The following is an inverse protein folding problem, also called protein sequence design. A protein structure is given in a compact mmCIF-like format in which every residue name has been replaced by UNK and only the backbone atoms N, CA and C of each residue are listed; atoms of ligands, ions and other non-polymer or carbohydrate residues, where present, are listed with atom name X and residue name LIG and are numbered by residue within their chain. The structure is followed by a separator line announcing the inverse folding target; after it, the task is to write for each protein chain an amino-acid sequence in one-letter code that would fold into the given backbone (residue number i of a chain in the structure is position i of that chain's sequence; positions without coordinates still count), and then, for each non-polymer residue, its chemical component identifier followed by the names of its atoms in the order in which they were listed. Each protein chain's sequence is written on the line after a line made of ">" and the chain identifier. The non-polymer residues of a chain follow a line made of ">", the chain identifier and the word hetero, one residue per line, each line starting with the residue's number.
data_IF_800504069135
#
_entry.id   IF_800504069135
#
_cell.length_a   1.000
_cell.length_b   1.000
_cell.length_c   1.000
_cell.angle_alpha   90.00
_cell.angle_beta   90.00
_cell.angle_gamma   90.00
#
_symmetry.space_group_name_H-M   'P 1'
#
loop_
_entity.id
_entity.type
_entity.pdbx_description
1 polymer ?
#
# COMPACT_ATOMS: atom_id res chain seq x y z
N UNK A 1 23.39 -1.79 -8.40
CA UNK A 1 22.54 -2.60 -7.37
C UNK A 1 22.17 -4.08 -7.51
N UNK A 2 21.86 -4.16 -6.35
CA UNK A 2 21.22 -5.54 -6.39
C UNK A 2 19.49 -5.87 -7.01
N UNK A 3 19.51 -7.28 -7.41
CA UNK A 3 18.26 -7.47 -8.47
C UNK A 3 17.89 -8.38 -7.73
N UNK A 4 16.50 -8.50 -7.25
CA UNK A 4 16.33 -9.74 -7.30
C UNK A 4 15.00 -10.10 -8.42
N UNK A 5 14.94 -11.07 -9.32
CA UNK A 5 13.87 -11.22 -10.33
C UNK A 5 13.36 -12.58 -9.67
N UNK A 6 12.02 -12.16 -9.89
CA UNK A 6 11.35 -13.67 -9.31
C UNK A 6 9.97 -13.36 -10.80
N UNK A 7 9.69 -14.83 -10.78
CA UNK A 7 8.37 -15.16 -11.86
C UNK A 7 8.19 -16.43 -11.66
N UNK A 8 7.44 -17.07 -11.01
CA UNK A 8 6.42 -18.17 -10.72
C UNK A 8 5.28 -18.32 -10.14
N UNK A 9 4.77 -19.37 -9.96
CA UNK A 9 3.54 -19.46 -9.71
C UNK A 9 3.23 -20.77 -8.52
N UNK A 10 2.31 -20.47 -7.32
CA UNK A 10 1.64 -20.66 -6.60
C UNK A 10 0.81 -21.40 -6.26
N UNK A 11 0.43 -22.48 -6.20
CA UNK A 11 -0.86 -23.10 -6.05
C UNK A 11 -1.60 -22.87 -4.54
N UNK A 12 -2.41 -22.00 -4.89
CA UNK A 12 -2.98 -21.44 -3.32
C UNK A 12 -4.90 -22.35 -3.14
N UNK A 13 -4.94 -22.04 -2.28
CA UNK A 13 -6.55 -22.92 -1.80
C UNK A 13 -7.62 -22.54 -2.78
N UNK A 14 -8.09 -21.28 -3.32
CA UNK A 14 -8.48 -20.42 -3.94
C UNK A 14 -8.19 -20.64 -5.37
N UNK A 15 -7.27 -20.14 -5.63
CA UNK A 15 -6.05 -19.77 -6.83
C UNK A 15 -4.98 -19.87 -6.86
N UNK A 16 -4.17 -19.77 -8.06
CA UNK A 16 -2.76 -19.60 -8.29
C UNK A 16 -2.45 -18.29 -8.08
N UNK A 17 -0.98 -17.85 -7.25
CA UNK A 17 -0.33 -17.03 -7.56
C UNK A 17 0.46 -16.61 -8.30
N UNK A 18 0.03 -16.20 -9.64
CA UNK A 18 0.87 -16.03 -10.57
C UNK A 18 1.92 -14.30 -10.48
N UNK A 19 3.08 -14.36 -9.97
CA UNK A 19 4.20 -13.31 -9.80
C UNK A 19 4.68 -13.38 -10.72
N UNK A 20 5.03 -12.27 -11.31
CA UNK A 20 6.20 -11.52 -12.10
C UNK A 20 7.01 -10.23 -11.42
N UNK A 21 7.93 -9.96 -11.48
CA UNK A 21 8.17 -8.85 -10.64
C UNK A 21 9.77 -8.73 -10.69
N UNK A 22 10.68 -7.85 -10.83
CA UNK A 22 11.60 -7.10 -10.35
C UNK A 22 11.65 -6.29 -9.58
N UNK A 23 12.89 -6.60 -8.48
CA UNK A 23 12.68 -5.57 -7.39
C UNK A 23 14.42 -5.25 -7.12
N UNK A 24 14.36 -4.06 -7.48
CA UNK A 24 15.95 -3.07 -7.45
C UNK A 24 15.89 -2.31 -6.72
N UNK A 25 15.42 -1.38 -6.00
CA UNK A 25 15.01 -0.88 -4.72
C UNK A 25 13.89 -0.92 -3.89
N UNK A 26 12.79 -0.30 -3.58
CA UNK A 26 11.66 -0.83 -2.24
C UNK A 26 10.53 -1.49 -3.25
N UNK A 27 10.04 -2.10 -3.37
CA UNK A 27 8.11 -3.04 -4.18
C UNK A 27 7.59 -2.76 -3.25
N UNK A 28 6.42 -2.41 -3.34
CA UNK A 28 5.68 -3.12 -2.16
C UNK A 28 4.41 -3.95 -2.80
N UNK A 29 4.00 -4.74 -2.58
CA UNK A 29 2.56 -5.70 -3.17
C UNK A 29 1.83 -5.28 -2.06
N UNK A 30 0.70 -4.67 -2.79
CA UNK A 30 -0.53 -4.26 -1.63
C UNK A 30 -1.43 -4.97 -2.68
N UNK A 31 -3.24 -4.94 -2.08
CA UNK A 31 -4.11 -5.95 -2.23
C UNK A 31 -4.76 -5.93 -1.10
N UNK A 32 -6.20 -6.99 -1.22
CA UNK A 32 -6.84 -7.27 -0.11
C UNK A 32 -6.17 -8.17 0.92
N UNK A 33 -6.69 -8.64 1.48
CA UNK A 33 -6.65 -9.94 2.89
C UNK A 33 -6.94 -11.15 1.90
N UNK A 34 -5.59 -12.12 1.95
CA UNK A 34 -6.34 -12.85 1.39
C UNK A 34 -5.26 -13.76 -0.52
N UNK A 35 -4.60 -12.34 -0.95
CA UNK A 35 -4.71 -11.82 -2.31
C UNK A 35 -3.34 -12.74 -2.54
N UNK A 36 -2.95 -13.24 -1.52
CA UNK A 36 -1.50 -14.09 -2.18
C UNK A 36 0.22 -13.75 -1.51
N UNK A 37 -0.11 -11.98 -0.36
CA UNK A 37 0.70 -11.23 -0.33
C UNK A 37 1.70 -12.14 0.00
N UNK A 38 1.56 -12.70 1.49
CA UNK A 38 2.56 -13.45 2.48
C UNK A 38 3.36 -14.28 1.62
N UNK A 39 1.88 -15.13 1.00
CA UNK A 39 2.23 -16.53 0.03
C UNK A 39 3.83 -16.34 -0.90
N UNK A 40 3.69 -14.76 -1.49
CA UNK A 40 4.71 -14.56 -2.78
C UNK A 40 6.31 -14.02 -1.48
N UNK A 41 6.07 -13.49 -0.59
CA UNK A 41 7.26 -13.41 0.33
C UNK A 41 7.97 -14.46 0.43
N UNK A 42 7.15 -15.59 0.98
CA UNK A 42 7.07 -16.78 1.63
C UNK A 42 7.58 -17.97 0.14
N UNK A 43 7.03 -17.98 -0.75
CA UNK A 43 7.84 -18.33 -1.81
C UNK A 43 9.65 -17.70 -2.60
N UNK A 44 9.82 -16.53 -2.18
CA UNK A 44 11.01 -15.76 -2.61
C UNK A 44 11.79 -16.10 -1.16
N UNK A 45 11.56 -16.24 -0.04
CA UNK A 45 12.35 -16.48 1.55
C UNK A 45 12.23 -17.89 1.04
N UNK A 46 11.98 -19.02 0.41
CA UNK A 46 12.27 -20.62 0.66
C UNK A 46 11.47 -21.58 1.51
N UNK A 47 10.31 -20.43 2.11
CA UNK A 47 9.70 -21.37 3.17
C UNK A 47 8.53 -21.97 2.40
N UNK A 48 8.20 -21.93 1.51
CA UNK A 48 7.16 -22.35 0.31
C UNK A 48 8.03 -22.56 -1.21
N UNK A 49 7.55 -23.85 -1.51
CA UNK A 49 8.11 -24.22 -3.16
C UNK A 49 6.95 -24.12 -4.17
N UNK A 50 7.43 -22.93 -5.09
CA UNK A 50 6.56 -22.68 -6.18
C UNK A 50 6.55 -24.09 -7.11
N UNK A 51 5.45 -23.67 -8.19
CA UNK A 51 5.13 -24.92 -8.75
C UNK A 51 5.87 -24.72 -9.93
N UNK A 52 6.08 -23.53 -10.53
CA UNK A 52 6.56 -23.05 -11.62
C UNK A 52 7.46 -21.92 -11.64
N UNK A 53 8.18 -21.68 -12.53
CA UNK A 53 9.21 -20.58 -12.70
C UNK A 53 10.43 -20.36 -12.08
N UNK A 54 11.27 -19.14 -12.02
CA UNK A 54 12.41 -18.51 -11.41
C UNK A 54 12.40 -17.64 -10.79
N UNK A 55 13.14 -18.15 -9.54
CA UNK A 55 13.66 -16.82 -8.43
C UNK A 55 15.14 -17.14 -8.63
N UNK A 56 16.02 -15.45 -8.56
CA UNK A 56 16.71 -15.26 -8.39
C UNK A 56 17.66 -14.02 -7.47
N UNK A 57 18.55 -13.89 -7.25
CA UNK A 57 18.91 -12.59 -7.07
C UNK A 57 20.43 -12.48 -7.43
N UNK A 58 20.72 -11.45 -8.37
CA UNK A 58 22.12 -11.21 -8.78
C UNK A 58 22.35 -12.18 -9.92
N UNK A 59 21.56 -13.12 -10.08
CA UNK A 59 21.37 -14.00 -11.30
C UNK A 59 21.70 -15.61 -10.16
N UNK A 60 22.16 -15.26 -9.35
CA UNK A 60 22.17 -16.43 -8.28
C UNK A 60 20.99 -17.21 -8.12
N UNK A 61 20.63 -17.86 -9.09
CA UNK A 61 19.63 -19.16 -8.75
C UNK A 61 19.23 -19.47 -7.69
N UNK A 62 17.83 -18.95 -6.76
CA UNK A 62 17.60 -19.38 -5.80
C UNK A 62 16.48 -21.05 -5.85
N UNK A 63 15.49 -20.62 -6.65
CA UNK A 63 14.52 -21.31 -7.63
C UNK A 63 14.34 -21.53 -8.88
N UNK A 64 14.35 -23.00 -9.22
CA UNK A 64 14.21 -22.99 -10.96
C UNK A 64 13.96 -24.19 -10.91
N UNK A 65 12.30 -24.27 -11.99
CA UNK A 65 11.28 -25.32 -11.66
C UNK A 65 11.53 -26.48 -12.70
N UNK A 66 12.35 -25.42 -13.93
CA UNK A 66 12.70 -26.40 -15.36
C UNK A 66 14.28 -27.64 -14.82
N UNK A 67 15.10 -26.13 -13.60
CA UNK A 67 16.37 -27.22 -13.42
C UNK A 67 16.25 -27.75 -12.23
N UNK A 68 15.20 -28.21 -11.64
CA UNK A 68 15.05 -28.81 -10.46
C UNK A 68 15.29 -27.76 -9.08
N UNK A 69 16.12 -26.71 -9.44
CA UNK A 69 16.58 -26.10 -8.32
C UNK A 69 15.55 -24.96 -7.13
N UNK A 70 15.68 -26.07 -5.66
CA UNK A 70 15.50 -25.36 -4.61
C UNK A 70 16.42 -25.12 -3.47
N UNK A 71 16.77 -23.82 -3.45
CA UNK A 71 17.51 -23.66 -2.39
C UNK A 71 16.23 -23.17 -0.96
N UNK A 72 16.98 -23.91 0.28
CA UNK A 72 16.17 -23.68 1.44
C UNK A 72 16.48 -22.27 2.09
N UNK A 73 15.72 -21.41 3.03
CA UNK A 73 15.59 -20.33 3.29
C UNK A 73 16.92 -20.51 4.32
N UNK A 74 17.73 -21.41 4.82
CA UNK A 74 19.12 -20.71 5.08
C UNK A 74 20.35 -20.74 4.26
N UNK A 75 19.80 -21.03 3.09
CA UNK A 75 20.95 -21.08 1.65
C UNK A 75 20.69 -19.72 0.37
N UNK A 76 20.09 -18.82 1.50
CA UNK A 76 19.05 -17.52 0.71
C UNK A 76 19.41 -16.56 1.52
N UNK A 77 19.92 -15.58 0.78
CA UNK A 77 20.58 -14.56 1.46
C UNK A 77 19.67 -13.37 1.70
N UNK A 78 18.35 -13.99 2.33
CA UNK A 78 17.14 -13.12 2.35
C UNK A 78 17.03 -13.01 4.26
N UNK A 79 16.98 -11.15 4.06
CA UNK A 79 16.00 -10.81 5.52
C UNK A 79 14.95 -10.42 5.54
N UNK A 80 14.45 -11.35 6.52
CA UNK A 80 12.68 -11.43 6.67
C UNK A 80 12.25 -11.31 7.89
N UNK A 81 11.18 -10.03 8.01
CA UNK A 81 10.46 -9.57 8.68
C UNK A 81 8.85 -10.28 9.12
N UNK A 82 8.62 -10.87 9.75
CA UNK A 82 7.15 -10.92 9.44
C UNK A 82 6.24 -10.30 10.45
N UNK A 83 4.62 -10.42 9.99
CA UNK A 83 3.85 -9.13 10.61
C UNK A 83 3.55 -9.22 12.44
N UNK A 84 4.26 -9.97 13.10
CA UNK A 84 4.08 -10.09 14.08
C UNK A 84 5.80 -10.38 14.98
N UNK A 85 6.41 -9.70 13.97
CA UNK A 85 7.94 -9.85 14.23
C UNK A 85 8.76 -10.87 14.46
N UNK A 86 7.94 -11.68 14.79
CA UNK A 86 8.08 -13.36 15.43
C UNK A 86 9.56 -13.25 16.54
N UNK A 87 9.83 -12.37 17.22
CA UNK A 87 10.93 -12.35 18.30
C UNK A 87 10.97 -13.47 19.24
N UNK A 88 12.21 -14.21 19.57
CA UNK A 88 12.17 -15.18 20.69
C UNK A 88 11.81 -14.47 21.86
N UNK A 89 10.71 -15.33 22.39
CA UNK A 89 9.96 -14.25 24.12
C UNK A 89 10.99 -14.85 24.82
N UNK A 90 12.11 -16.38 24.73
CA UNK A 90 12.80 -16.30 26.11
C UNK A 90 14.13 -15.67 25.75
N UNK A 91 14.44 -14.88 24.97
CA UNK A 91 15.82 -14.12 24.50
C UNK A 91 15.77 -13.05 25.02
N UNK A 92 16.68 -12.36 25.15
CA UNK A 92 17.30 -10.66 25.16
C UNK A 92 17.21 -10.07 24.01
N UNK A 93 17.28 -8.71 24.13
CA UNK A 93 17.23 -8.61 22.93
C UNK A 93 18.59 -8.16 22.24
N UNK A 94 19.22 -8.34 22.87
CA UNK A 94 20.96 -8.46 22.44
C UNK A 94 21.28 -9.97 21.93
N UNK A 95 20.22 -11.29 22.26
CA UNK A 95 20.42 -12.21 21.87
C UNK A 95 19.53 -12.73 20.86
N UNK A 96 18.43 -11.92 20.73
CA UNK A 96 17.06 -11.59 19.47
C UNK A 96 18.35 -11.27 18.27
N UNK A 97 18.98 -10.68 18.22
CA UNK A 97 19.53 -9.47 17.08
C UNK A 97 20.86 -10.78 16.86
N UNK A 98 21.70 -10.85 18.16
CA UNK A 98 23.37 -11.80 17.55
C UNK A 98 22.95 -13.39 17.26
N UNK A 99 21.25 -13.78 16.98
CA UNK A 99 20.77 -15.22 16.48
C UNK A 99 21.16 -15.16 15.36
N UNK A 100 21.06 -14.29 13.91
CA UNK A 100 21.28 -13.96 12.96
C UNK A 100 22.85 -13.51 12.42
N UNK A 101 23.57 -13.14 13.61
CA UNK A 101 25.00 -12.77 13.28
C UNK A 101 25.46 -12.09 14.19
N UNK A 102 25.98 -12.78 15.56
CA UNK A 102 27.07 -12.57 16.79
C UNK A 102 28.23 -11.37 16.45
N UNK A 103 28.56 -11.37 15.31
CA UNK A 103 29.42 -10.61 15.50
C UNK A 103 29.38 -9.06 15.05
N UNK A 104 27.81 -8.80 14.75
CA UNK A 104 27.42 -7.78 14.33
C UNK A 104 26.27 -6.98 14.96
N UNK A 105 26.27 -7.84 16.22
CA UNK A 105 25.04 -7.63 17.20
C UNK A 105 24.98 -6.19 17.90
N UNK A 106 26.06 -6.05 18.43
CA UNK A 106 26.76 -4.99 18.88
C UNK A 106 26.60 -3.45 17.64
N UNK A 107 26.96 -3.32 17.20
CA UNK A 107 26.47 -2.71 15.69
C UNK A 107 25.02 -2.01 15.32
N UNK A 108 24.46 -3.38 15.17
CA UNK A 108 22.98 -3.31 14.86
C UNK A 108 22.34 -2.85 15.87
N UNK A 109 22.28 -3.08 17.55
CA UNK A 109 22.00 -2.63 18.78
C UNK A 109 22.13 -1.27 18.46
N UNK A 110 22.98 0.00 18.06
CA UNK A 110 23.57 1.09 18.35
C UNK A 110 23.06 1.73 17.23
N UNK A 111 22.62 1.35 16.01
CA UNK A 111 22.27 1.85 14.88
C UNK A 111 20.97 1.78 14.54
N UNK A 112 20.26 1.12 15.22
CA UNK A 112 18.68 0.63 15.74
C UNK A 112 18.64 1.31 16.80
N UNK A 113 19.66 2.06 17.33
CA UNK A 113 18.87 2.97 18.69
C UNK A 113 18.52 2.01 19.74
N UNK A 114 18.48 0.90 20.19
CA UNK A 114 17.67 -0.11 20.67
C UNK A 114 19.33 -0.77 22.18
N UNK A 115 20.60 -0.46 22.10
CA UNK A 115 22.04 -0.51 22.90
C UNK A 115 21.08 -0.55 24.61
N UNK A 116 20.08 0.26 24.80
CA UNK A 116 20.01 0.21 26.15
C UNK A 116 18.66 -0.15 26.71
N UNK A 117 17.91 -1.20 25.50
CA UNK A 117 17.19 -2.15 25.71
C UNK A 117 17.64 -3.57 25.65
N UNK A 118 19.25 -3.92 25.16
CA UNK A 118 20.15 -4.67 24.85
C UNK A 118 19.96 -6.10 25.85
N UNK A 119 19.36 -5.75 27.24
CA UNK A 119 18.73 -7.08 28.10
C UNK A 119 17.53 -7.21 28.67
N UNK A 120 16.49 -6.24 27.82
CA UNK A 120 15.01 -6.07 28.13
C UNK A 120 14.80 -7.69 27.08
N UNK A 121 13.32 -8.31 27.34
CA UNK A 121 12.82 -8.93 26.77
C UNK A 121 11.95 -8.65 25.71
N UNK A 122 11.20 -9.38 24.73
CA UNK A 122 10.77 -8.70 23.89
C UNK A 122 9.01 -8.50 23.98
N UNK A 123 8.70 -9.03 25.48
CA UNK A 123 7.09 -8.86 25.96
C UNK A 123 7.84 -7.30 26.89
N UNK A 124 9.05 -6.79 27.08
CA UNK A 124 8.40 -5.58 27.80
C UNK A 124 8.93 -4.27 26.79
N UNK A 125 8.80 -4.71 25.51
CA UNK A 125 9.27 -3.73 25.08
C UNK A 125 7.34 -3.26 24.31
N UNK A 126 7.67 -1.78 23.72
CA UNK A 126 6.56 -1.32 22.93
C UNK A 126 6.66 -1.53 21.48
N UNK A 127 5.73 -1.50 20.46
CA UNK A 127 5.58 -2.18 19.34
C UNK A 127 6.51 -1.32 18.14
N UNK A 128 6.83 -0.20 18.51
CA UNK A 128 7.95 0.27 17.79
C UNK A 128 9.55 -0.04 18.26
N UNK A 129 9.49 -0.66 19.27
CA UNK A 129 10.67 -1.12 19.65
C UNK A 129 11.43 -2.92 19.08
N UNK A 130 9.76 -3.28 19.51
CA UNK A 130 9.59 -4.66 18.73
C UNK A 130 10.23 -4.75 17.65
N UNK A 131 9.46 -3.62 16.51
CA UNK A 131 9.86 -3.88 15.07
C UNK A 131 11.14 -3.14 14.99
N UNK A 132 12.32 -2.31 15.62
CA UNK A 132 13.51 -1.94 15.31
C UNK A 132 14.03 -3.34 15.96
N UNK A 133 14.08 -4.62 16.77
CA UNK A 133 14.80 -5.61 17.35
C UNK A 133 14.39 -6.57 15.88
N UNK A 134 13.24 -6.31 15.41
CA UNK A 134 13.19 -7.73 14.04
C UNK A 134 13.80 -7.23 13.02
N UNK A 135 13.76 -5.78 12.50
CA UNK A 135 14.70 -5.12 11.27
C UNK A 135 16.27 -5.14 11.87
N UNK A 136 16.46 -5.55 12.86
CA UNK A 136 17.86 -5.40 13.20
C UNK A 136 18.47 -6.46 13.57
N UNK A 137 17.53 -7.64 13.59
CA UNK A 137 17.92 -9.25 13.39
C UNK A 137 17.99 -9.64 12.19
N UNK A 138 17.34 -9.61 11.00
CA UNK A 138 17.27 -9.68 9.95
C UNK A 138 18.36 -9.33 9.31
N UNK A 139 18.82 -7.57 9.04
CA UNK A 139 20.07 -7.40 8.55
C UNK A 139 21.84 -7.85 9.60
N UNK A 140 20.92 -8.22 10.28
CA UNK A 140 22.31 -8.62 11.37
C UNK A 140 23.17 -9.89 10.64
N UNK A 141 22.22 -10.62 9.66
CA UNK A 141 23.19 -11.69 8.75
C UNK A 141 23.63 -11.14 7.30
N UNK A 142 23.30 -9.74 7.03
CA UNK A 142 23.90 -9.41 6.25
C UNK A 142 23.48 -10.14 4.29
N UNK A 143 22.26 -9.86 4.66
CA UNK A 143 20.92 -10.23 3.44
C UNK A 143 21.87 -9.29 2.09
N UNK A 144 21.12 -9.83 1.47
CA UNK A 144 21.19 -9.31 -0.02
C UNK A 144 19.68 -9.07 -0.61
N UNK A 145 18.46 -9.45 -0.14
CA UNK A 145 17.29 -8.96 -0.06
C UNK A 145 16.79 -9.02 1.51
N UNK A 146 15.37 -7.66 1.08
CA UNK A 146 15.22 -7.49 2.70
C UNK A 146 13.16 -7.38 1.99
N UNK A 147 12.82 -8.43 3.33
CA UNK A 147 11.37 -9.22 2.78
C UNK A 147 10.40 -8.73 4.24
N UNK A 148 9.43 -8.10 3.91
CA UNK A 148 9.01 -7.52 5.24
C UNK A 148 7.10 -7.04 5.03
N UNK A 149 6.64 -8.31 6.04
CA UNK A 149 5.54 -8.77 5.67
C UNK A 149 4.57 -7.44 7.16
N UNK A 150 3.87 -7.22 6.41
CA UNK A 150 2.94 -5.84 7.17
C UNK A 150 3.71 -4.82 8.48
N UNK A 151 5.10 -4.61 7.76
CA UNK A 151 5.81 -4.08 8.75
C UNK A 151 5.46 -3.14 10.03
N UNK A 152 4.12 -2.22 9.66
CA UNK A 152 3.44 -1.39 10.58
C UNK A 152 1.86 -1.59 10.86
N UNK A 153 1.38 -2.52 10.66
CA UNK A 153 0.56 -3.00 11.42
C UNK A 153 -0.30 -3.35 12.13
N UNK A 154 1.02 -3.68 13.36
CA UNK A 154 0.81 -3.58 14.73
C UNK A 154 1.16 -2.88 15.83
N UNK A 155 1.05 -1.30 15.08
CA UNK A 155 1.22 -0.23 15.54
C UNK A 155 0.22 0.73 15.41
N UNK A 156 -0.53 1.67 16.80
CA UNK A 156 -1.63 2.22 16.67
C UNK A 156 -0.83 3.96 15.98
N UNK A 157 -1.87 4.77 15.40
CA UNK A 157 -1.86 5.33 14.75
C UNK A 157 -0.70 7.09 14.89
N UNK A 158 -0.37 6.85 15.86
CA UNK A 158 0.54 7.94 16.66
C UNK A 158 1.80 7.69 16.26
N UNK A 159 1.95 6.06 16.60
CA UNK A 159 3.24 5.14 16.50
C UNK A 159 3.29 5.08 15.31
N UNK A 160 2.64 4.71 14.45
CA UNK A 160 2.79 4.62 13.09
C UNK A 160 3.55 5.23 12.04
N UNK A 161 3.20 6.75 12.82
CA UNK A 161 3.50 8.11 11.42
C UNK A 161 5.30 8.10 11.64
N UNK A 162 5.56 8.09 13.03
CA UNK A 162 7.11 7.94 13.71
C UNK A 162 7.77 7.09 12.92
N UNK A 163 7.34 5.53 12.98
CA UNK A 163 7.99 4.56 12.43
C UNK A 163 8.51 4.37 11.15
N UNK A 164 6.90 4.91 10.33
CA UNK A 164 6.83 4.97 9.14
C UNK A 164 8.45 5.37 8.65
N UNK A 165 8.62 6.97 9.29
CA UNK A 165 9.71 7.67 8.57
C UNK A 165 11.12 7.25 8.94
N UNK A 166 11.32 6.73 9.94
CA UNK A 166 12.14 5.74 10.17
C UNK A 166 12.58 4.48 9.14
N UNK A 167 11.71 3.67 9.13
CA UNK A 167 11.84 2.60 8.41
C UNK A 167 11.95 3.44 6.88
N UNK A 168 11.40 4.12 6.19
CA UNK A 168 11.99 4.70 5.18
C UNK A 168 13.14 5.45 5.35
N UNK A 169 14.02 6.04 6.23
CA UNK A 169 15.45 6.41 5.95
C UNK A 169 16.39 5.29 6.17
N UNK A 170 15.97 4.38 6.85
CA UNK A 170 16.34 3.06 6.94
C UNK A 170 16.24 2.06 5.85
N UNK A 171 15.64 2.18 5.20
CA UNK A 171 15.38 0.97 3.50
C UNK A 171 16.48 2.15 2.76
N UNK A 172 16.07 3.15 2.21
CA UNK A 172 17.24 3.93 1.74
C UNK A 172 18.76 4.16 2.10
N UNK A 173 18.94 4.08 3.44
CA UNK A 173 20.92 4.00 4.21
C UNK A 173 21.51 2.51 3.67
N UNK A 174 20.02 1.45 3.57
CA UNK A 174 21.07 -0.10 3.55
C UNK A 174 20.88 0.08 2.07
N UNK A 175 19.70 0.72 1.20
CA UNK A 175 19.75 0.24 -0.43
C UNK A 175 19.62 -0.90 -0.74
N UNK A 176 19.07 -1.68 0.13
CA UNK A 176 18.95 -3.21 -0.26
C UNK A 176 17.72 -3.42 -1.18
N UNK A 177 17.37 -4.17 -2.25
CA UNK A 177 16.28 -4.76 -2.67
C UNK A 177 15.56 -5.02 -1.32
N UNK A 178 13.87 -4.26 -1.84
CA UNK A 178 13.23 -4.55 -0.87
C UNK A 178 12.04 -4.74 -0.97
N UNK A 179 11.25 -5.94 -0.73
CA UNK A 179 9.55 -6.29 -1.12
C UNK A 179 9.28 -6.13 -0.05
N UNK A 180 8.34 -5.42 0.46
CA UNK A 180 7.28 -5.03 1.57
C UNK A 180 5.98 -5.56 0.61
N UNK A 181 4.82 -6.10 1.76
CA UNK A 181 3.30 -6.28 1.86
C UNK A 181 2.77 -5.54 2.84
N UNK A 182 1.99 -5.35 2.26
CA UNK A 182 0.75 -4.18 3.09
C UNK A 182 -0.72 -4.27 2.88
N UNK A 183 -1.47 -3.93 3.26
CA UNK A 183 -2.82 -3.90 3.10
C UNK A 183 -3.41 -2.06 2.79
N UNK A 184 -2.57 -1.28 3.44
CA UNK A 184 -2.52 0.15 3.38
C UNK A 184 -1.12 1.13 2.50
N UNK A 185 -2.48 1.44 1.34
CA UNK A 185 -1.57 2.59 0.06
C UNK A 185 -0.95 3.49 0.69
N UNK A 186 -1.00 4.11 1.83
CA UNK A 186 0.00 4.92 2.72
C UNK A 186 0.72 4.75 2.58
N UNK A 187 0.79 3.62 3.67
CA UNK A 187 2.38 2.83 4.16
C UNK A 187 3.68 2.58 2.55
N UNK A 188 2.54 1.67 1.71
CA UNK A 188 2.87 1.50 0.33
C UNK A 188 3.75 3.17 -0.08
N UNK A 189 2.44 3.96 -0.58
CA UNK A 189 3.47 4.90 -1.37
C UNK A 189 4.64 5.86 -0.59
N UNK A 190 4.44 5.94 0.72
CA UNK A 190 5.62 6.54 1.92
C UNK A 190 6.53 5.38 1.51
N UNK A 191 6.65 4.55 1.74
CA UNK A 191 7.97 3.43 1.95
C UNK A 191 8.63 2.75 0.26
N UNK A 192 7.63 3.07 -0.41
CA UNK A 192 8.39 2.08 -1.67
C UNK A 192 8.25 2.77 -2.84
N UNK A 193 9.32 2.92 -3.92
CA UNK A 193 9.53 3.38 -5.25
C UNK A 193 8.23 2.86 -6.25
N UNK A 194 8.50 1.45 -5.86
CA UNK A 194 7.24 0.74 -7.09
C UNK A 194 5.90 0.18 -6.05
N UNK A 195 5.11 0.24 -6.55
CA UNK A 195 3.51 -0.59 -5.86
C UNK A 195 3.26 -1.62 -6.97
N UNK A 196 2.75 -2.32 -6.38
CA UNK A 196 1.90 -3.38 -7.13
C UNK A 196 0.61 -3.99 -6.57
N UNK A 197 -0.55 -3.70 -7.68
CA UNK A 197 -1.74 -4.01 -6.82
C UNK A 197 -1.93 -5.85 -6.89
N UNK A 198 -2.16 -6.58 -5.88
CA UNK A 198 -2.33 -7.99 -6.30
C UNK A 198 -3.59 -7.92 -6.23
N UNK A 199 -4.35 -8.63 -6.48
CA UNK A 199 -5.58 -9.39 -6.36
C UNK A 199 -5.79 -10.61 -6.38
N UNK A 200 -6.52 -11.56 -6.15
CA UNK A 200 -6.33 -13.36 -6.34
C UNK A 200 -5.12 -13.96 -6.98
N UNK A 201 -4.19 -13.53 -6.31
CA UNK A 201 -2.88 -14.41 -7.09
C UNK A 201 -2.34 -13.53 -8.41
N UNK A 202 -2.99 -12.40 -8.97
CA UNK A 202 -2.66 -11.08 -10.30
C UNK A 202 -1.87 -9.86 -9.43
N UNK A 203 -0.99 -9.91 -10.40
CA UNK A 203 -0.56 -8.18 -10.45
C UNK A 203 -1.85 -7.55 -11.54
N UNK A 204 -2.31 -6.57 -10.99
CA UNK A 204 -3.54 -5.85 -11.53
C UNK A 204 -2.78 -4.79 -12.28
N UNK A 205 -2.14 -4.02 -11.60
CA UNK A 205 -1.35 -2.84 -11.94
C UNK A 205 0.18 -2.90 -11.21
N UNK A 206 0.91 -2.38 -12.27
CA UNK A 206 2.45 -2.27 -11.44
C UNK A 206 2.76 -0.71 -11.69
N UNK A 207 3.42 0.03 -11.02
CA UNK A 207 3.96 1.64 -10.85
C UNK A 207 4.23 2.29 -9.65
N UNK A 208 4.13 3.82 -9.76
CA UNK A 208 4.38 4.53 -8.96
C UNK A 208 3.31 5.02 -8.12
N UNK A 209 3.02 5.10 -6.72
CA UNK A 209 1.87 6.09 -6.27
C UNK A 209 1.37 6.92 -7.19
N UNK A 210 2.40 7.84 -8.08
CA UNK A 210 1.69 8.60 -8.99
C UNK A 210 0.64 8.26 -10.02
N UNK A 211 1.12 6.95 -10.33
CA UNK A 211 0.28 6.29 -11.66
C UNK A 211 -0.83 5.21 -11.24
N UNK A 212 -0.70 5.42 -9.91
CA UNK A 212 -2.23 4.02 -9.21
C UNK A 212 -3.06 5.23 -9.11
N UNK A 213 -2.83 6.41 -8.41
CA UNK A 213 -3.52 7.80 -8.25
C UNK A 213 -4.58 8.09 -10.17
N UNK A 214 -3.21 8.42 -10.66
CA UNK A 214 -3.64 9.27 -12.13
C UNK A 214 -3.89 8.45 -12.94
N UNK A 215 -3.31 7.31 -13.12
CA UNK A 215 -4.28 6.37 -13.89
C UNK A 215 -4.44 4.99 -13.77
N UNK A 216 -5.61 4.94 -12.99
CA UNK A 216 -6.12 3.33 -11.72
C UNK A 216 -6.32 2.64 -13.27
N UNK A 217 -5.72 1.85 -13.12
CA UNK A 217 -5.86 -0.15 -14.15
C UNK A 217 -7.27 -0.18 -14.24
N UNK A 218 -8.05 0.07 -13.22
CA UNK A 218 -9.33 -1.04 -12.93
C UNK A 218 -9.90 0.31 -12.17
N UNK A 219 -11.69 0.09 -11.06
CA UNK A 219 -11.84 0.40 -10.50
C UNK A 219 -11.42 -0.22 -9.32
N UNK A 220 -11.12 -1.64 -8.91
CA UNK A 220 -10.59 -1.93 -7.57
C UNK A 220 -9.00 -1.07 -7.23
N UNK A 221 -8.62 -1.08 -8.00
CA UNK A 221 -7.28 -0.01 -7.81
C UNK A 221 -7.48 1.37 -7.43
N UNK A 222 -8.25 1.90 -8.16
CA UNK A 222 -9.00 3.46 -7.95
C UNK A 222 -9.85 3.68 -6.41
N UNK A 223 -10.45 2.14 -5.98
CA UNK A 223 -10.82 2.02 -4.71
C UNK A 223 -10.18 1.92 -3.98
N UNK A 224 -9.45 1.01 -3.84
CA UNK A 224 -7.70 0.62 -2.87
C UNK A 224 -7.17 1.92 -2.71
N UNK A 225 -6.88 2.55 -3.85
CA UNK A 225 -6.37 3.97 -3.34
C UNK A 225 -7.42 5.00 -3.33
N UNK A 226 -8.31 4.69 -2.53
CA UNK A 226 -9.28 5.65 -1.75
C UNK A 226 -9.96 6.60 -2.36
N UNK A 227 -10.16 6.59 -4.13
CA UNK A 227 -11.39 7.56 -4.40
C UNK A 227 -12.50 7.09 -3.91
N UNK A 228 -12.85 7.73 -4.67
CA UNK A 228 -15.13 7.65 -4.77
C UNK A 228 -14.97 6.90 -6.32
N UNK A 229 -15.87 5.94 -6.10
CA UNK A 229 -16.39 5.31 -6.75
C UNK A 229 -17.95 5.19 -7.39
N UNK A 230 -18.54 6.25 -8.51
CA UNK A 230 -19.88 5.83 -8.88
C UNK A 230 -20.00 5.53 -10.03
N UNK A 231 -21.31 4.42 -10.17
CA UNK A 231 -21.28 4.36 -11.67
C UNK A 231 -22.27 5.04 -12.39
N UNK A 232 -22.33 4.90 -13.30
CA UNK A 232 -23.29 5.80 -14.40
C UNK A 232 -22.74 5.42 -16.11
N UNK A 233 -23.56 5.53 -16.57
CA UNK A 233 -24.00 5.56 -18.09
C UNK A 233 -23.44 6.67 -18.67
N UNK A 234 -22.47 6.55 -19.46
CA UNK A 234 -21.64 7.64 -20.59
C UNK A 234 -22.19 7.79 -21.64
N UNK A 235 -22.25 9.19 -21.70
CA UNK A 235 -22.66 9.68 -23.73
C UNK A 235 -21.65 10.65 -23.73
N UNK A 236 -21.60 10.70 -25.26
CA UNK A 236 -20.63 11.51 -25.49
C UNK A 236 -21.44 13.29 -26.19
N UNK A 237 -20.60 14.34 -26.10
CA UNK A 237 -21.33 15.33 -25.97
C UNK A 237 -20.16 15.71 -27.34
N UNK A 238 -20.54 16.90 -27.89
CA UNK A 238 -20.17 17.77 -29.22
C UNK A 238 -18.98 18.95 -28.66
N UNK A 239 -19.13 18.92 -27.10
CA UNK A 239 -18.40 19.67 -26.74
C UNK A 239 -16.97 19.34 -26.09
N UNK A 240 -16.83 18.18 -26.48
CA UNK A 240 -15.43 17.52 -25.79
C UNK A 240 -15.44 17.34 -24.52
N UNK A 241 -16.93 16.74 -24.19
CA UNK A 241 -16.67 16.21 -22.38
C UNK A 241 -17.91 15.18 -22.83
N UNK A 242 -17.59 14.36 -22.19
CA UNK A 242 -18.40 12.64 -21.50
C UNK A 242 -19.39 13.37 -20.40
N UNK A 243 -20.36 13.19 -20.81
CA UNK A 243 -22.03 13.17 -19.98
C UNK A 243 -22.07 12.38 -19.44
N UNK A 244 -21.92 11.77 -18.03
CA UNK A 244 -22.43 10.74 -16.70
C UNK A 244 -23.47 10.75 -16.60
N UNK A 245 -24.39 10.20 -16.23
CA UNK A 245 -25.64 9.84 -15.88
C UNK A 245 -25.14 9.00 -14.75
N UNK A 246 -25.43 9.23 -13.71
CA UNK A 246 -25.12 8.57 -12.14
C UNK A 246 -26.47 7.65 -12.09
N UNK A 247 -26.34 6.42 -11.77
CA UNK A 247 -27.39 5.61 -10.93
C UNK A 247 -28.06 6.74 -9.47
N UNK A 248 -27.48 7.36 -9.06
CA UNK A 248 -28.02 7.85 -7.95
C UNK A 248 -29.29 8.95 -8.52
N UNK A 249 -28.96 9.62 -10.43
CA UNK A 249 -29.70 10.47 -10.86
C UNK A 249 -29.33 12.14 -11.07
N UNK A 250 -27.41 12.12 -10.15
CA UNK A 250 -27.01 13.13 -10.63
C UNK A 250 -26.25 13.14 -11.98
N UNK A 251 -25.83 14.07 -12.75
CA UNK A 251 -25.16 14.46 -13.92
C UNK A 251 -23.61 15.11 -13.99
N UNK A 252 -22.85 13.72 -14.27
CA UNK A 252 -21.04 14.66 -14.01
C UNK A 252 -20.42 14.64 -15.68
N UNK A 253 -19.69 15.66 -15.67
CA UNK A 253 -19.27 15.73 -16.71
C UNK A 253 -17.39 15.55 -16.57
N UNK A 254 -16.95 14.73 -17.58
CA UNK A 254 -15.17 14.20 -17.73
C UNK A 254 -14.96 14.75 -18.75
N UNK A 255 -13.46 14.91 -18.85
CA UNK A 255 -12.49 14.86 -20.48
C UNK A 255 -12.42 13.80 -21.34
N UNK A 256 -12.34 12.24 -20.25
CA UNK A 256 -12.06 11.02 -20.46
C UNK A 256 -12.82 11.05 -21.87
N UNK A 257 -12.75 10.71 -22.63
CA UNK A 257 -13.93 9.68 -23.68
C UNK A 257 -14.37 8.33 -23.67
N UNK A 258 -15.79 8.21 -23.39
CA UNK A 258 -16.43 6.44 -22.85
C UNK A 258 -17.74 6.66 -22.93
N UNK A 259 -18.25 5.81 -23.10
CA UNK A 259 -19.56 5.20 -23.84
C UNK A 259 -20.31 3.94 -23.09
N UNK A 260 -21.13 4.43 -22.77
CA UNK A 260 -22.04 2.78 -21.86
C UNK A 260 -22.04 2.77 -20.38
N UNK A 261 -21.73 1.40 -19.54
CA UNK A 261 -22.06 1.68 -18.62
C UNK A 261 -20.10 1.94 -18.11
N UNK A 262 -20.39 3.02 -17.03
CA UNK A 262 -18.66 3.09 -16.38
C UNK A 262 -18.47 3.60 -14.85
N UNK A 263 -17.27 3.41 -14.53
CA UNK A 263 -17.29 3.20 -12.83
C UNK A 263 -16.59 4.73 -13.46
N UNK A 264 -16.95 6.18 -12.68
CA UNK A 264 -16.86 7.53 -12.39
C UNK A 264 -15.65 7.63 -11.16
N UNK A 265 -14.83 7.99 -11.36
CA UNK A 265 -13.79 8.26 -10.44
C UNK A 265 -13.01 9.34 -10.15
N UNK A 266 -13.11 9.78 -8.73
CA UNK A 266 -13.16 11.32 -8.39
C UNK A 266 -12.01 11.06 -6.51
N UNK A 267 -11.12 11.93 -6.61
CA UNK A 267 -10.51 11.54 -5.32
C UNK A 267 -11.28 12.79 -4.26
N UNK A 268 -10.77 12.04 -2.93
CA UNK A 268 -11.35 12.61 -1.86
C UNK A 268 -11.10 14.27 -2.07
N UNK A 269 -10.03 14.49 -2.26
CA UNK A 269 -8.84 15.63 -2.15
C UNK A 269 -9.29 16.48 -3.25
N UNK A 270 -9.77 16.29 -4.43
CA UNK A 270 -10.51 17.25 -5.46
C UNK A 270 -11.76 17.43 -5.27
N UNK A 271 -12.60 16.88 -4.34
CA UNK A 271 -13.68 17.63 -4.25
C UNK A 271 -14.01 18.32 -3.00
N UNK A 272 -14.65 19.61 -3.45
CA UNK A 272 -14.91 20.87 -2.70
C UNK A 272 -15.82 21.13 -2.30
N UNK A 273 -16.18 21.30 -0.60
CA UNK A 273 -17.19 21.40 -0.27
C UNK A 273 -17.72 22.89 0.11
N UNK A 274 -18.74 23.30 -0.33
CA UNK A 274 -19.31 24.66 -0.14
C UNK A 274 -20.57 24.53 0.64
N UNK A 275 -21.22 25.81 1.15
CA UNK A 275 -22.77 25.49 1.52
C UNK A 275 -23.41 25.90 0.59
N UNK A 276 -23.00 26.92 -0.38
CA UNK A 276 -23.80 27.49 -1.89
C UNK A 276 -23.35 26.88 -3.04
N UNK A 277 -23.12 26.87 -4.06
CA UNK A 277 -22.71 26.85 -5.32
C UNK A 277 -21.82 28.52 -5.56
N UNK A 278 -20.83 28.04 -5.99
CA UNK A 278 -20.47 28.86 -6.36
C UNK A 278 -19.98 29.06 -8.04
N UNK A 279 -19.96 30.33 -8.57
CA UNK A 279 -19.51 30.29 -9.74
C UNK A 279 -17.96 30.18 -10.10
N UNK A 280 -17.40 29.05 -10.61
CA UNK A 280 -16.67 28.46 -10.82
C UNK A 280 -15.87 27.70 -11.67
N UNK A 281 -14.98 27.15 -12.25
CA UNK A 281 -14.20 26.01 -13.21
C UNK A 281 -15.37 24.64 -12.90
N UNK A 282 -15.45 24.48 -11.79
CA UNK A 282 -16.12 23.38 -11.28
C UNK A 282 -17.42 22.91 -12.07
N UNK A 283 -17.56 22.00 -13.43
CA UNK A 283 -19.03 21.43 -13.72
C UNK A 283 -19.57 20.51 -12.93
N UNK A 284 -18.72 19.82 -12.49
CA UNK A 284 -19.45 18.66 -11.42
C UNK A 284 -20.19 19.39 -10.14
N UNK A 285 -21.32 19.14 -9.62
CA UNK A 285 -22.00 19.19 -8.95
C UNK A 285 -23.27 18.73 -7.98
N UNK A 286 -22.40 17.91 -6.61
CA UNK A 286 -23.76 17.06 -5.87
C UNK A 286 -24.15 18.03 -4.87
N UNK A 287 -25.54 18.18 -4.64
CA UNK A 287 -26.24 18.47 -3.74
C UNK A 287 -26.57 17.79 -2.59
N UNK A 288 -26.26 17.72 -1.22
CA UNK A 288 -26.82 16.74 -0.61
C UNK A 288 -26.37 17.17 1.26
N UNK A 289 -27.23 15.95 1.92
CA UNK A 289 -26.43 16.37 3.08
C UNK A 289 -25.64 15.44 3.65
N UNK A 290 -24.63 15.78 4.56
CA UNK A 290 -23.84 15.49 4.88
C UNK A 290 -24.13 13.80 5.89
N UNK A 291 -23.92 13.12 5.63
CA UNK A 291 -24.24 11.66 5.90
C UNK A 291 -23.43 11.35 7.58
N UNK A 292 -21.83 11.51 7.01
CA UNK A 292 -20.90 11.27 8.20
C UNK A 292 -19.96 12.35 8.20
N UNK A 293 -19.59 12.45 9.01
CA UNK A 293 -17.92 13.42 9.28
C UNK A 293 -16.75 12.52 9.71
N UNK A 294 -15.90 11.85 9.38
CA UNK A 294 -14.81 10.83 10.13
C UNK A 294 -13.69 12.06 10.32
N UNK A 295 -12.97 11.98 11.46
CA UNK A 295 -11.62 12.89 11.40
C UNK A 295 -10.36 12.13 11.54
N UNK A 296 -9.42 12.85 10.80
CA UNK A 296 -8.33 11.73 10.46
C UNK A 296 -7.19 12.34 10.10
N UNK A 297 -6.24 12.67 11.74
CA UNK A 297 -5.29 13.76 11.67
C UNK A 297 -6.06 14.85 12.35
N UNK A 298 -5.40 15.58 10.89
CA UNK A 298 -5.67 17.30 11.09
C UNK A 298 -6.88 17.67 9.98
N UNK A 299 -7.45 16.49 9.23
CA UNK A 299 -8.43 16.37 8.18
C UNK A 299 -9.46 15.93 8.27
N UNK A 300 -10.53 16.26 8.12
CA UNK A 300 -11.88 15.27 7.92
C UNK A 300 -12.28 14.74 6.83
N UNK A 301 -12.99 13.55 6.89
CA UNK A 301 -13.46 13.25 5.65
C UNK A 301 -15.51 13.47 5.39
N UNK A 302 -15.34 14.15 4.90
CA UNK A 302 -17.26 14.60 4.99
C UNK A 302 -17.84 13.63 3.68
N UNK A 303 -18.92 12.71 4.21
CA UNK A 303 -19.55 12.20 3.15
C UNK A 303 -21.09 12.91 2.56
N UNK A 304 -21.23 13.18 1.75
CA UNK A 304 -22.67 13.95 0.81
C UNK A 304 -22.54 13.01 -0.26
N UNK A 305 -24.20 12.68 0.10
CA UNK A 305 -24.38 11.77 -1.31
C UNK A 305 -23.53 10.46 -1.57
N UNK A 306 -23.39 10.49 -2.85
CA UNK A 306 -22.09 9.05 -3.37
C UNK A 306 -20.74 9.33 -3.13
N UNK A 307 -20.54 10.69 -3.26
CA UNK A 307 -19.45 11.32 -2.80
C UNK A 307 -18.74 11.48 -1.22
N UNK A 308 -17.24 11.31 -1.00
CA UNK A 308 -16.58 11.64 -0.24
C UNK A 308 -15.75 12.83 -0.44
N UNK A 309 -15.94 14.36 0.42
CA UNK A 309 -14.46 15.50 0.21
C UNK A 309 -13.39 14.93 1.39
N UNK A 310 -12.11 15.27 1.34
CA UNK A 310 -11.56 15.50 2.41
C UNK A 310 -11.00 16.92 2.61
N UNK A 311 -11.43 17.53 3.74
CA UNK A 311 -11.21 18.88 4.31
C UNK A 311 -10.27 19.09 5.47
N UNK A 312 -9.67 20.14 5.57
CA UNK A 312 -9.08 20.50 6.92
C UNK A 312 -9.87 20.33 8.00
N UNK A 313 -9.58 20.23 9.01
CA UNK A 313 -10.36 20.55 10.51
C UNK A 313 -10.70 22.33 10.53
N UNK A 314 -9.97 22.91 10.03
CA UNK A 314 -9.86 24.49 10.14
C UNK A 314 -11.65 24.92 8.90
N UNK A 315 -11.57 23.86 8.06
CA UNK A 315 -12.57 24.04 6.98
C UNK A 315 -14.20 23.53 7.72
N UNK A 316 -14.13 22.18 8.36
CA UNK A 316 -15.06 21.77 9.06
C UNK A 316 -15.21 22.70 10.14
N UNK A 317 -14.98 23.30 10.73
CA UNK A 317 -15.17 24.58 11.76
C UNK A 317 -16.06 25.61 11.05
N UNK A 318 -15.19 26.48 10.27
CA UNK A 318 -15.53 27.45 9.39
C UNK A 318 -16.85 27.15 8.67
N UNK A 319 -17.37 26.18 8.03
CA UNK A 319 -18.28 25.72 7.36
C UNK A 319 -19.28 25.45 8.13
N UNK A 320 -19.14 25.05 9.58
CA UNK A 320 -19.87 23.99 10.24
C UNK A 320 -20.28 22.67 9.71
N UNK A 321 -19.72 22.05 9.26
CA UNK A 321 -19.95 20.86 8.02
C UNK A 321 -20.19 19.65 9.16
N UNK A 322 -21.62 19.53 9.88
CA UNK A 322 -22.10 18.74 10.66
C UNK A 322 -23.06 17.14 10.04
N UNK A 323 -23.14 16.87 10.64
CA UNK A 323 -24.00 15.27 9.99
C UNK A 323 -25.75 16.05 9.59
N UNK A 324 -26.11 16.14 8.89
CA UNK A 324 -27.16 16.66 8.45
C UNK A 324 -27.64 17.72 7.69
N UNK A 325 -26.20 18.24 8.06
CA UNK A 325 -25.87 19.55 7.09
C UNK A 325 -26.41 19.79 4.96
N UNK A 326 -27.48 20.91 5.12
CA UNK A 326 -27.19 21.17 3.34
C UNK A 326 -25.75 21.49 2.89
N UNK A 327 -24.81 20.81 2.03
CA UNK A 327 -23.88 21.11 1.41
C UNK A 327 -24.29 21.10 -0.12
N UNK A 328 -22.99 22.03 -1.10
CA UNK A 328 -22.36 21.45 -1.92
C UNK A 328 -21.40 20.92 -2.57
N UNK A 329 -21.07 19.92 -2.53
CA UNK A 329 -19.44 18.95 -3.41
C UNK A 329 -19.77 19.71 -4.76
N UNK A 330 -18.39 20.07 -5.42
CA UNK A 330 -18.19 20.35 -6.86
C UNK A 330 -16.85 19.62 -7.03
N UNK A 331 -16.37 19.59 -8.01
CA UNK A 331 -15.25 18.89 -8.82
C UNK A 331 -14.85 19.04 -10.07
N UNK A 332 -13.99 18.69 -10.61
CA UNK A 332 -13.68 19.75 -11.91
C UNK A 332 -14.02 18.30 -12.74
N UNK A 333 -14.31 18.53 -13.89
CA UNK A 333 -14.22 17.46 -15.38
C UNK A 333 -12.92 16.37 -15.56
N UNK A 334 -11.52 17.85 -15.60
CA UNK A 334 -10.72 17.13 -15.62
C UNK A 334 -9.97 16.00 -14.79
N UNK A 335 -10.87 16.24 -13.48
CA UNK A 335 -10.19 15.40 -12.31
C UNK A 335 -10.95 14.38 -11.93
N UNK A 336 -12.30 14.33 -12.87
CA UNK A 336 -13.40 13.17 -13.05
C UNK A 336 -12.30 12.07 -14.60
N UNK A 337 -12.27 10.70 -13.71
CA UNK A 337 -11.62 9.72 -14.60
C UNK A 337 -12.80 8.57 -15.09
N UNK A 338 -13.11 8.34 -16.16
CA UNK A 338 -14.13 6.95 -16.44
C UNK A 338 -13.12 5.32 -16.64
N UNK A 339 -13.70 5.15 -16.00
CA UNK A 339 -13.02 3.46 -16.41
C UNK A 339 -14.50 2.71 -17.08
N UNK A 340 -13.77 1.66 -17.47
CA UNK A 340 -15.29 0.72 -18.05
C UNK A 340 -15.53 0.10 -16.76
N UNK A 341 -16.62 -0.39 -16.23
CA UNK A 341 -17.64 -1.06 -16.00
C UNK A 341 -17.44 -2.94 -15.97
N UNK A 342 -16.58 -3.21 -14.80
CA UNK A 342 -15.89 -4.96 -15.46
C UNK A 342 -17.36 -6.00 -14.63
#
# INVERSE_FOLDING_TARGET
>A
MATLSASFEVPLRSFALELALEVEGTVALIGPSGAGKTSALGAIAGLSRPASGRIALDGEVWFDAADGVFRKPEERRVGLVFQEYALFPHMSVRQNVAYAGKSRADEYLERFRISKLADAKPTELSGGERQRVALARALARDPGVLLLDEPLSALDANTKLTVRGELQELLREFGLPTLLVTHDFEDAASLADTLGVLVDGKLRQLGSAQQMVSQPADSFVASFTGANLMRGHASHRADGLTRVELEAGEVVYSTDDAAGLVDVVVYPWDVTVGRERHSDSAMNVIEGEIRSVVHVGNRARVRIGPVTAEVTEASLGRLDLVPGARVVATFKATGTRLLPHA
#
